data_IF_633887217086
#
_entry.id   IF_633887217086
#
_cell.length_a   1.000
_cell.length_b   1.000
_cell.length_c   1.000
_cell.angle_alpha   90.00
_cell.angle_beta   90.00
_cell.angle_gamma   90.00
#
_symmetry.space_group_name_H-M   'P 1'
#
loop_
_entity.id
_entity.type
_entity.pdbx_description
1 polymer ?
#
# COMPACT_ATOMS: atom_id res chain seq x y z
N UNK A 1 -1.66 27.45 70.28
CA UNK A 1 -2.49 26.93 69.70
C UNK A 1 -1.69 26.12 68.30
N UNK A 2 -0.30 25.37 68.53
CA UNK A 2 0.87 24.59 67.65
C UNK A 2 0.27 24.15 66.43
N UNK A 3 0.20 24.08 65.51
CA UNK A 3 -0.11 22.67 64.79
C UNK A 3 1.50 22.67 64.13
N UNK A 4 1.58 21.32 64.56
CA UNK A 4 3.06 20.38 64.47
C UNK A 4 2.70 19.66 63.13
N UNK A 5 3.00 20.61 61.94
CA UNK A 5 3.07 19.16 61.19
C UNK A 5 4.37 18.55 60.89
N UNK A 6 3.70 17.18 61.02
CA UNK A 6 4.83 15.97 60.88
C UNK A 6 5.04 15.76 59.06
N UNK A 7 6.24 15.69 58.80
CA UNK A 7 6.92 15.21 56.98
C UNK A 7 5.96 14.15 57.34
N UNK A 8 5.19 14.20 55.89
CA UNK A 8 4.70 12.73 54.90
C UNK A 8 5.77 12.82 54.37
N UNK A 9 6.24 11.28 54.54
CA UNK A 9 7.20 10.90 53.80
C UNK A 9 6.74 9.79 52.33
N UNK A 10 6.69 10.71 51.16
CA UNK A 10 5.77 10.62 49.76
C UNK A 10 6.98 9.38 49.69
N UNK A 11 6.29 8.18 49.25
CA UNK A 11 6.99 7.11 48.54
C UNK A 11 7.42 7.24 47.51
N UNK A 12 8.61 7.46 47.34
CA UNK A 12 9.64 7.81 46.16
C UNK A 12 8.63 6.79 45.02
N UNK A 13 8.34 7.62 43.67
CA UNK A 13 7.67 6.35 42.82
C UNK A 13 8.72 6.12 42.06
N UNK A 14 8.67 4.79 42.33
CA UNK A 14 9.41 3.50 41.55
C UNK A 14 9.59 3.91 40.16
N UNK A 15 10.47 3.74 39.21
CA UNK A 15 10.81 4.51 38.01
C UNK A 15 10.74 3.06 37.42
N UNK A 16 9.26 3.43 36.53
CA UNK A 16 9.28 2.15 35.54
C UNK A 16 10.44 1.49 35.09
N UNK A 17 10.35 0.22 35.09
CA UNK A 17 11.50 -0.55 34.53
C UNK A 17 11.83 -0.87 33.21
N UNK A 18 12.67 -0.05 32.45
CA UNK A 18 13.40 0.14 31.56
C UNK A 18 13.29 -0.83 30.78
N UNK A 19 12.64 -1.32 29.38
CA UNK A 19 12.57 -3.02 28.98
C UNK A 19 13.78 -2.26 28.04
N UNK A 20 14.84 -3.21 28.33
CA UNK A 20 16.40 -3.12 27.93
C UNK A 20 16.24 -3.86 26.77
N UNK A 21 15.16 -3.91 25.76
CA UNK A 21 15.15 -5.01 24.93
C UNK A 21 14.82 -4.46 23.19
N UNK A 22 15.35 -4.75 22.52
CA UNK A 22 14.39 -4.08 21.18
C UNK A 22 13.32 -4.37 20.67
N UNK A 23 12.40 -3.97 20.38
CA UNK A 23 11.09 -4.38 20.14
C UNK A 23 10.75 -5.56 18.89
N UNK A 24 10.12 -6.44 19.17
CA UNK A 24 9.75 -7.89 18.50
C UNK A 24 9.37 -7.65 16.74
N UNK A 25 9.66 -7.67 16.01
CA UNK A 25 9.36 -7.44 14.60
C UNK A 25 8.44 -7.39 14.46
N UNK A 26 7.22 -8.30 15.00
CA UNK A 26 5.69 -8.09 14.72
C UNK A 26 4.96 -7.64 15.79
N UNK A 27 5.71 -6.52 16.70
CA UNK A 27 5.43 -5.47 17.62
C UNK A 27 5.64 -3.75 16.56
N UNK A 28 6.94 -4.10 15.73
CA UNK A 28 7.13 -3.37 14.97
C UNK A 28 6.17 -2.83 13.63
N UNK A 29 5.89 -4.17 13.17
CA UNK A 29 4.52 -4.18 12.16
C UNK A 29 2.87 -3.79 12.82
N UNK A 30 2.98 -4.27 13.96
CA UNK A 30 1.33 -3.71 14.69
C UNK A 30 1.30 -2.67 15.04
N UNK A 31 2.26 -1.80 15.28
CA UNK A 31 2.78 -0.10 15.26
C UNK A 31 2.33 0.49 14.05
N UNK A 32 3.08 0.08 12.74
CA UNK A 32 2.83 0.65 11.95
C UNK A 32 1.64 0.63 10.93
N UNK A 33 0.57 -0.61 11.09
CA UNK A 33 -0.38 -1.23 10.62
C UNK A 33 -1.03 0.27 11.64
N UNK A 34 -1.36 0.12 12.81
CA UNK A 34 -2.20 1.41 13.56
C UNK A 34 -1.92 2.40 13.29
N UNK A 35 -0.59 2.98 12.69
CA UNK A 35 0.03 4.48 12.59
C UNK A 35 -0.87 5.13 10.94
N UNK A 36 -0.93 3.56 10.25
CA UNK A 36 -1.60 3.76 9.03
C UNK A 36 -2.97 4.18 8.84
N UNK A 37 -3.47 3.54 9.77
CA UNK A 37 -5.15 3.78 10.32
C UNK A 37 -5.03 4.84 11.46
N UNK A 38 -4.71 5.21 12.08
CA UNK A 38 -4.69 6.17 13.12
C UNK A 38 -5.43 8.00 12.43
N UNK A 39 -4.60 8.07 11.74
CA UNK A 39 -4.41 9.36 10.54
C UNK A 39 -6.38 9.50 10.12
N UNK A 40 -6.31 10.83 10.16
CA UNK A 40 -7.84 11.04 8.90
C UNK A 40 -7.12 10.50 7.66
N UNK A 41 -6.40 11.08 7.14
CA UNK A 41 -6.12 10.62 5.82
C UNK A 41 -5.86 8.62 5.44
N UNK A 42 -5.15 8.44 6.28
CA UNK A 42 -5.04 6.80 6.46
C UNK A 42 -6.66 6.10 6.92
N UNK A 43 -7.26 6.74 7.34
CA UNK A 43 -9.00 6.48 7.12
C UNK A 43 -9.80 6.48 6.23
N UNK A 44 -9.62 7.75 5.85
CA UNK A 44 -10.08 7.68 4.35
C UNK A 44 -9.68 6.70 3.25
N UNK A 45 -8.36 6.82 2.99
CA UNK A 45 -7.58 5.57 1.79
C UNK A 45 -8.03 4.47 2.24
N UNK A 46 -8.35 4.12 3.57
CA UNK A 46 -8.73 2.73 3.80
C UNK A 46 -10.14 2.52 3.17
N UNK A 47 -10.97 3.39 3.32
CA UNK A 47 -12.08 3.50 2.64
C UNK A 47 -12.11 3.51 1.65
N UNK A 48 -11.14 4.75 0.85
CA UNK A 48 -11.48 4.64 -0.51
C UNK A 48 -11.00 3.12 -1.22
N UNK A 49 -10.10 2.56 -1.00
CA UNK A 49 -9.13 1.35 -1.29
C UNK A 49 -10.35 0.24 -1.42
N UNK A 50 -11.18 0.54 -0.50
CA UNK A 50 -12.07 -0.93 -0.50
C UNK A 50 -13.34 0.10 -1.11
N UNK A 51 -14.26 0.61 -1.28
CA UNK A 51 -15.12 1.17 -1.92
C UNK A 51 -15.00 1.78 -3.43
N UNK A 52 -14.02 2.13 -3.82
CA UNK A 52 -13.91 2.92 -4.57
C UNK A 52 -14.25 2.06 -6.08
N UNK A 53 -13.37 0.85 -6.51
CA UNK A 53 -13.39 -0.01 -7.37
C UNK A 53 -14.86 -0.83 -7.43
N UNK A 54 -15.81 -1.41 -6.31
CA UNK A 54 -17.11 -1.95 -6.44
C UNK A 54 -17.81 -0.98 -6.90
N UNK A 55 -17.97 0.65 -6.18
CA UNK A 55 -18.74 1.68 -7.13
C UNK A 55 -18.74 2.30 -8.27
N UNK A 56 -17.45 2.17 -8.87
CA UNK A 56 -16.74 2.26 -10.23
C UNK A 56 -17.31 0.86 -11.20
N UNK A 57 -17.45 -0.02 -10.66
CA UNK A 57 -18.18 -1.77 -10.77
C UNK A 57 -20.30 -1.27 -11.13
N UNK A 58 -20.54 -0.71 -10.52
CA UNK A 58 -21.70 -0.73 -10.21
C UNK A 58 -22.08 0.26 -11.58
N UNK A 59 -21.55 1.43 -11.35
CA UNK A 59 -21.49 2.47 -12.77
C UNK A 59 -21.07 2.04 -13.82
N UNK A 60 -20.33 1.14 -14.15
CA UNK A 60 -19.40 0.45 -15.37
C UNK A 60 -20.95 -0.42 -15.32
N UNK A 61 -21.50 -1.13 -15.00
CA UNK A 61 -22.51 -2.04 -15.40
C UNK A 61 -23.73 -1.39 -15.37
N UNK A 62 -23.82 -0.53 -15.35
CA UNK A 62 -25.27 0.28 -14.96
C UNK A 62 -25.34 1.39 -16.28
N UNK A 63 -23.66 1.57 -16.85
CA UNK A 63 -23.79 2.88 -17.96
C UNK A 63 -23.62 1.32 -19.45
N UNK A 64 -23.67 0.41 -19.54
CA UNK A 64 -23.02 -0.69 -20.27
C UNK A 64 -24.31 -1.82 -20.86
N UNK A 65 -24.38 -1.32 -21.98
CA UNK A 65 -25.80 -2.22 -22.68
C UNK A 65 -24.92 -3.73 -23.20
N UNK A 66 -23.45 -3.80 -23.23
CA UNK A 66 -22.86 -5.24 -23.55
C UNK A 66 -22.36 -6.17 -22.53
N UNK A 67 -23.43 -7.17 -22.57
CA UNK A 67 -22.93 -8.32 -21.97
C UNK A 67 -21.70 -8.66 -21.64
N UNK A 68 -21.17 -8.99 -20.46
CA UNK A 68 -19.89 -9.80 -20.34
C UNK A 68 -19.69 -11.16 -20.44
N UNK A 69 -18.63 -11.29 -21.33
CA UNK A 69 -18.23 -12.69 -21.74
C UNK A 69 -17.38 -13.41 -20.44
N UNK A 70 -16.63 -12.46 -19.53
CA UNK A 70 -15.57 -12.96 -18.57
C UNK A 70 -15.72 -12.52 -17.41
N UNK A 71 -15.83 -12.10 -16.16
CA UNK A 71 -15.81 -11.41 -14.87
C UNK A 71 -14.29 -11.11 -14.51
N UNK A 72 -12.82 -11.81 -15.25
CA UNK A 72 -11.29 -11.72 -14.87
C UNK A 72 -11.19 -10.10 -15.34
N UNK A 73 -11.47 -9.92 -16.61
CA UNK A 73 -11.26 -8.50 -16.85
C UNK A 73 -11.40 -7.02 -16.47
N UNK A 74 -12.92 -7.42 -16.12
CA UNK A 74 -13.64 -6.24 -14.96
C UNK A 74 -13.12 -6.46 -13.51
N UNK A 75 -12.66 -7.47 -13.17
CA UNK A 75 -12.22 -7.64 -11.97
C UNK A 75 -10.75 -6.82 -11.75
N UNK A 76 -9.88 -7.49 -12.93
CA UNK A 76 -8.56 -6.98 -13.16
C UNK A 76 -8.31 -5.25 -13.19
N UNK A 77 -9.28 -5.13 -13.45
CA UNK A 77 -9.64 -3.17 -14.22
C UNK A 77 -10.03 -2.47 -12.44
N UNK A 78 -10.99 -3.04 -12.25
CA UNK A 78 -11.51 -2.62 -10.68
C UNK A 78 -10.11 -2.72 -9.70
N UNK A 79 -9.64 -4.00 -9.84
CA UNK A 79 -8.15 -4.18 -8.99
C UNK A 79 -7.54 -3.15 -8.99
N UNK A 80 -6.90 -2.93 -10.17
CA UNK A 80 -5.81 -1.86 -10.63
C UNK A 80 -6.14 -0.72 -10.32
N UNK A 81 -7.49 -0.21 -9.89
CA UNK A 81 -8.54 1.23 -9.45
C UNK A 81 -7.65 0.86 -8.32
N UNK A 82 -7.76 -0.13 -7.19
CA UNK A 82 -7.55 0.00 -5.87
C UNK A 82 -6.29 -0.35 -5.83
N UNK A 83 -5.34 -1.15 -6.56
CA UNK A 83 -3.67 -0.91 -6.41
C UNK A 83 -3.56 1.03 -6.36
N UNK A 84 -3.78 1.26 -7.54
CA UNK A 84 -3.33 2.97 -7.44
C UNK A 84 -3.99 3.60 -6.06
N UNK A 85 -4.45 3.45 -5.60
CA UNK A 85 -5.23 3.90 -3.93
C UNK A 85 -3.92 3.65 -2.96
N UNK A 86 -3.95 2.02 -3.34
CA UNK A 86 -2.70 1.51 -1.94
C UNK A 86 -1.53 1.82 -2.59
N UNK A 87 -1.28 2.35 -3.39
CA UNK A 87 0.10 2.77 -3.60
C UNK A 87 0.56 4.08 -3.33
N UNK A 88 -0.48 5.35 -2.72
CA UNK A 88 -1.00 6.48 -1.97
C UNK A 88 -0.76 6.33 -0.32
N UNK A 89 -1.38 4.64 0.19
CA UNK A 89 -1.04 4.26 1.40
C UNK A 89 0.28 4.33 1.79
N UNK A 90 0.86 3.07 0.55
CA UNK A 90 2.40 3.32 0.94
C UNK A 90 2.80 4.36 0.88
N UNK A 91 2.92 5.45 0.15
CA UNK A 91 4.14 6.48 0.21
C UNK A 91 3.44 7.75 1.20
N UNK A 92 2.21 7.83 1.84
CA UNK A 92 2.06 8.28 3.36
C UNK A 92 2.52 7.34 4.26
N UNK A 93 2.82 5.97 4.64
CA UNK A 93 3.18 5.41 5.41
C UNK A 93 4.78 5.78 5.79
N UNK A 94 5.35 6.58 4.64
CA UNK A 94 6.74 6.83 4.61
C UNK A 94 7.07 8.03 4.69
N UNK A 95 6.93 8.65 3.21
CA UNK A 95 7.09 9.93 2.86
C UNK A 95 6.51 10.53 4.27
N UNK A 96 5.32 10.96 3.94
CA UNK A 96 4.67 11.14 5.41
C UNK A 96 5.12 11.61 7.15
N UNK A 97 6.42 10.71 7.31
CA UNK A 97 7.09 10.54 8.66
C UNK A 97 8.06 11.83 8.26
N UNK A 98 8.44 12.12 7.34
CA UNK A 98 9.58 12.87 6.82
C UNK A 98 9.23 14.26 6.82
N UNK A 99 7.90 14.65 6.12
CA UNK A 99 7.31 15.85 5.77
C UNK A 99 6.85 16.36 7.28
N UNK A 100 6.38 15.52 8.05
CA UNK A 100 5.91 15.94 9.26
C UNK A 100 7.18 15.33 10.67
N UNK A 101 8.30 15.33 10.16
CA UNK A 101 9.63 15.19 10.81
C UNK A 101 9.67 14.33 12.01
N UNK A 102 8.41 13.35 11.89
CA UNK A 102 8.12 12.57 12.89
C UNK A 102 8.77 11.43 12.98
N UNK A 103 10.17 11.11 11.76
CA UNK A 103 10.92 10.21 11.86
C UNK A 103 12.37 10.33 12.48
N UNK A 104 12.57 11.57 13.25
CA UNK A 104 13.43 12.11 14.16
C UNK A 104 12.86 10.84 15.25
N UNK A 105 12.07 10.93 16.06
CA UNK A 105 11.42 10.22 17.28
C UNK A 105 10.97 8.73 16.86
N UNK A 106 11.10 8.52 14.99
CA UNK A 106 10.94 6.32 15.23
C UNK A 106 12.64 5.93 15.41
N UNK A 107 13.77 6.87 14.68
CA UNK A 107 14.76 6.70 14.59
C UNK A 107 15.60 6.80 16.11
N UNK A 108 14.65 7.87 17.21
CA UNK A 108 15.69 7.43 18.39
C UNK A 108 14.63 6.43 19.33
N UNK A 109 13.56 5.82 18.76
CA UNK A 109 13.03 5.09 19.81
C UNK A 109 13.57 3.54 19.20
N UNK A 110 13.68 3.38 17.70
CA UNK A 110 13.95 2.58 17.19
C UNK A 110 15.71 3.05 15.89
N UNK A 111 16.88 2.83 16.75
CA UNK A 111 18.19 3.35 15.80
C UNK A 111 18.52 2.14 14.61
N UNK A 112 18.15 0.90 14.49
CA UNK A 112 18.38 0.59 13.67
C UNK A 112 17.12 0.61 12.50
N UNK A 113 17.47 1.49 11.89
CA UNK A 113 16.63 2.18 10.39
C UNK A 113 16.28 0.97 9.80
N UNK A 114 16.87 -0.13 9.36
CA UNK A 114 16.35 -1.22 8.22
C UNK A 114 15.22 -2.10 8.98
N UNK A 115 15.30 -2.28 10.13
CA UNK A 115 14.14 -2.92 10.90
C UNK A 115 12.50 -1.97 10.46
N UNK A 116 12.67 -0.57 10.74
CA UNK A 116 11.73 0.05 10.62
C UNK A 116 11.06 0.05 9.49
N UNK A 117 11.91 -0.06 8.40
CA UNK A 117 11.69 0.34 7.13
C UNK A 117 11.40 -1.16 6.59
N UNK A 118 11.59 -2.54 6.96
CA UNK A 118 11.20 -3.98 6.61
C UNK A 118 9.97 -3.81 7.30
N UNK A 119 9.28 -3.29 8.64
CA UNK A 119 8.04 -3.30 9.75
C UNK A 119 7.17 -2.23 8.78
N UNK A 120 7.24 -1.45 8.25
CA UNK A 120 6.89 -0.46 7.27
C UNK A 120 6.28 -1.41 6.27
N UNK A 121 7.44 -2.09 5.15
CA UNK A 121 6.83 -2.47 4.16
C UNK A 121 5.99 -3.53 4.44
N UNK A 122 5.95 -4.25 5.54
CA UNK A 122 5.46 -5.84 5.92
C UNK A 122 3.83 -5.10 6.42
N UNK A 123 4.10 -3.88 7.00
CA UNK A 123 2.79 -3.55 7.45
C UNK A 123 1.79 -2.97 5.99
N UNK A 124 2.53 -2.15 5.09
CA UNK A 124 1.61 -1.80 4.11
C UNK A 124 1.34 -2.46 2.97
N UNK A 125 2.58 -3.48 3.17
CA UNK A 125 2.18 -5.16 2.16
C UNK A 125 0.63 -5.76 2.68
N UNK A 126 0.32 -6.01 3.94
CA UNK A 126 -0.41 -6.67 4.96
C UNK A 126 -1.65 -5.63 4.45
N UNK A 127 -1.75 -4.37 4.93
CA UNK A 127 -2.89 -3.24 4.49
C UNK A 127 -3.18 -3.38 3.07
N UNK A 128 -2.13 -3.25 2.35
CA UNK A 128 -2.86 -3.66 0.56
C UNK A 128 -3.55 -4.85 0.15
N UNK A 129 -2.36 -5.73 0.76
CA UNK A 129 -3.62 -7.20 0.47
C UNK A 129 -4.74 -7.50 1.29
N UNK A 130 -5.14 -6.88 2.53
CA UNK A 130 -6.16 -7.00 2.86
C UNK A 130 -7.62 -6.26 2.29
N UNK A 131 -7.03 -4.86 2.00
CA UNK A 131 -8.08 -3.69 1.44
C UNK A 131 -8.39 -4.21 0.03
N UNK A 132 -7.05 -4.93 -0.87
CA UNK A 132 -7.47 -4.73 -2.05
C UNK A 132 -8.50 -6.49 -2.28
N UNK A 133 -8.08 -7.11 -1.39
CA UNK A 133 -9.21 -8.56 -1.13
C UNK A 133 -10.90 -8.28 -0.69
N UNK A 134 -10.14 -7.36 0.19
CA UNK A 134 -12.14 -6.55 0.55
C UNK A 134 -13.04 -6.20 -0.88
N UNK A 135 -11.96 -5.32 -0.98
CA UNK A 135 -12.22 -4.02 -3.12
C UNK A 135 -12.38 -5.32 -3.79
N UNK A 136 -11.91 -6.89 -4.00
CA UNK A 136 -11.73 -7.31 -5.20
C UNK A 136 -13.33 -7.98 -4.56
N UNK A 137 -13.74 -8.70 -3.32
CA UNK A 137 -14.54 -9.44 -3.08
C UNK A 137 -16.14 -8.42 -3.15
N UNK A 138 -16.12 -7.55 -2.78
CA UNK A 138 -17.01 -7.01 -3.15
C UNK A 138 -17.45 -6.55 -4.61
N UNK A 139 -16.27 -6.04 -5.18
CA UNK A 139 -16.24 -5.88 -6.66
C UNK A 139 -17.05 -7.14 -7.25
N UNK A 140 -16.28 -8.81 -7.23
CA UNK A 140 -17.01 -9.70 -7.62
C UNK A 140 -18.50 -9.88 -7.02
N UNK A 141 -19.46 -9.25 -5.89
CA UNK A 141 -20.28 -9.61 -5.55
C UNK A 141 -21.26 -8.30 -6.10
N UNK A 142 -20.64 -7.15 -6.60
CA UNK A 142 -21.41 -6.52 -7.98
C UNK A 142 -21.53 -7.05 -9.06
N UNK A 143 -20.66 -7.61 -9.35
CA UNK A 143 -20.85 -8.68 -11.30
C UNK A 143 -21.78 -9.63 -10.34
N UNK A 144 -21.56 -10.57 -9.34
CA UNK A 144 -22.70 -11.19 -9.37
C UNK A 144 -23.88 -10.98 -9.83
N UNK A 145 -24.26 -9.47 -8.97
CA UNK A 145 -25.73 -9.94 -8.74
C UNK A 145 -25.64 -8.32 -10.12
N UNK A 146 -24.92 -7.95 -10.71
CA UNK A 146 -25.67 -7.51 -12.11
C UNK A 146 -25.34 -7.86 -13.65
N UNK A 147 -24.77 -8.89 -13.84
CA UNK A 147 -24.29 -9.64 -14.66
C UNK A 147 -24.94 -10.45 -14.82
N UNK A 148 -25.69 -11.19 -15.59
CA UNK A 148 -26.91 -12.56 -16.48
C UNK A 148 -25.46 -13.12 -17.21
N UNK A 149 -25.24 -14.80 -17.23
CA UNK A 149 -24.93 -14.98 -18.24
C UNK A 149 -23.49 -14.97 -18.42
N UNK A 150 -22.59 -13.97 -17.39
CA UNK A 150 -21.37 -13.97 -17.52
C UNK A 150 -20.21 -15.08 -16.66
N UNK A 151 -19.23 -15.50 -17.71
CA UNK A 151 -18.38 -16.59 -17.06
C UNK A 151 -17.43 -16.36 -15.82
N UNK A 152 -17.43 -17.00 -15.06
CA UNK A 152 -16.93 -17.19 -13.51
C UNK A 152 -15.35 -17.83 -13.94
N UNK A 153 -14.63 -18.53 -15.04
CA UNK A 153 -13.67 -19.42 -15.32
C UNK A 153 -12.78 -18.19 -14.70
N UNK A 154 -11.60 -18.71 -14.01
CA UNK A 154 -10.76 -17.69 -13.75
C UNK A 154 -10.58 -17.16 -12.63
N UNK A 155 -11.85 -16.65 -11.89
CA UNK A 155 -11.88 -15.59 -10.86
C UNK A 155 -11.17 -16.09 -10.08
N UNK A 156 -10.63 -17.24 -9.06
CA UNK A 156 -9.92 -17.15 -8.19
C UNK A 156 -8.25 -17.17 -8.32
N UNK A 157 -7.94 -16.84 -9.51
CA UNK A 157 -6.60 -16.49 -10.12
C UNK A 157 -6.86 -14.74 -10.30
N UNK A 158 -8.06 -14.45 -10.85
CA UNK A 158 -7.76 -13.09 -10.57
C UNK A 158 -8.08 -12.31 -9.49
N UNK A 159 -8.71 -12.77 -8.14
CA UNK A 159 -8.92 -12.29 -7.35
C UNK A 159 -7.69 -12.06 -6.34
N UNK A 160 -6.60 -13.26 -6.67
CA UNK A 160 -5.08 -13.56 -6.11
C UNK A 160 -4.34 -12.49 -6.64
N UNK A 161 -4.42 -12.55 -7.77
CA UNK A 161 -3.83 -11.67 -8.78
C UNK A 161 -4.01 -10.00 -8.20
N UNK A 162 -5.47 -9.97 -7.81
CA UNK A 162 -5.84 -8.61 -7.15
C UNK A 162 -5.44 -7.88 -6.15
N UNK A 163 -5.11 -9.01 -5.36
CA UNK A 163 -4.46 -9.09 -3.69
C UNK A 163 -3.20 -8.96 -3.76
N UNK A 164 -2.24 -9.89 -4.55
CA UNK A 164 -0.94 -9.77 -5.23
C UNK A 164 -0.80 -8.20 -5.43
N UNK A 165 -1.27 -7.84 -6.12
CA UNK A 165 -1.13 -6.63 -6.96
C UNK A 165 -1.09 -5.20 -6.26
N UNK A 166 -2.65 -5.28 -4.95
CA UNK A 166 -2.17 -4.66 -4.21
C UNK A 166 -1.63 -4.63 -2.97
N UNK A 167 -0.91 -5.74 -2.73
CA UNK A 167 0.37 -5.60 -1.72
C UNK A 167 1.58 -4.84 -2.77
N UNK A 168 2.03 -5.41 -3.98
CA UNK A 168 2.66 -5.30 -4.74
C UNK A 168 3.18 -3.17 -4.33
N UNK A 169 1.74 -2.84 -5.26
CA UNK A 169 1.70 -1.04 -5.09
C UNK A 169 1.40 -0.73 -3.48
N UNK A 170 1.14 -0.53 -2.79
CA UNK A 170 1.80 -0.30 -1.42
C UNK A 170 2.91 -0.44 -0.80
N UNK A 171 3.74 -1.69 -1.38
CA UNK A 171 5.22 -1.56 -0.84
C UNK A 171 6.02 -0.61 -1.90
N UNK A 172 5.86 -1.06 -3.55
CA UNK A 172 6.60 0.26 -4.61
C UNK A 172 6.43 1.85 -3.50
N UNK A 173 5.09 1.88 -3.57
CA UNK A 173 4.74 3.38 -2.70
C UNK A 173 5.32 3.37 -1.69
N UNK A 174 5.54 2.18 -0.92
CA UNK A 174 6.24 2.67 0.87
C UNK A 174 7.63 2.26 0.07
N UNK A 175 8.77 2.35 -0.78
CA UNK A 175 9.91 2.43 -0.83
C UNK A 175 10.07 3.47 -1.82
N UNK A 176 9.57 3.90 -2.77
CA UNK A 176 9.48 5.49 -3.60
C UNK A 176 9.34 6.56 -2.37
N UNK A 177 8.44 6.49 -1.52
CA UNK A 177 8.21 7.55 -0.43
C UNK A 177 9.65 7.73 0.56
N UNK A 178 9.90 6.42 0.51
CA UNK A 178 11.12 6.40 1.50
C UNK A 178 12.31 7.08 0.71
N UNK A 179 12.18 7.14 -0.66
CA UNK A 179 13.38 7.58 -1.47
C UNK A 179 13.07 9.22 -1.55
N UNK A 180 12.52 9.10 -1.79
CA UNK A 180 12.27 10.80 -2.17
C UNK A 180 11.64 11.59 -0.71
N UNK A 181 11.60 10.88 0.45
CA UNK A 181 11.21 11.74 1.89
C UNK A 181 10.44 12.74 1.25
N UNK A 182 9.40 13.45 0.44
CA UNK A 182 8.40 14.67 -0.07
C UNK A 182 7.28 13.77 -0.70
N UNK A 183 6.23 13.55 0.16
CA UNK A 183 4.98 12.84 -0.04
C UNK A 183 4.27 13.51 -1.15
N UNK A 184 3.90 14.83 -1.96
CA UNK A 184 3.59 15.27 -3.01
C UNK A 184 4.65 14.72 -4.48
N UNK A 185 6.36 14.85 -4.40
CA UNK A 185 6.99 14.46 -4.94
C UNK A 185 6.52 13.13 -5.45
N UNK A 186 6.47 11.94 -4.31
CA UNK A 186 6.32 10.80 -4.10
C UNK A 186 4.68 10.54 -5.19
N UNK A 187 3.96 10.85 -4.36
CA UNK A 187 2.75 10.79 -5.30
C UNK A 187 2.70 11.28 -6.61
N UNK A 188 3.33 12.79 -6.93
CA UNK A 188 2.83 13.18 -8.37
C UNK A 188 3.88 12.26 -9.23
N UNK A 189 5.49 12.21 -8.93
CA UNK A 189 6.00 11.13 -9.60
C UNK A 189 5.89 9.78 -10.50
N UNK A 190 5.34 8.86 -9.36
CA UNK A 190 4.28 7.50 -9.29
C UNK A 190 2.93 7.74 -10.03
N UNK A 191 2.29 8.64 -10.07
CA UNK A 191 1.08 8.17 -11.04
C UNK A 191 1.47 9.48 -12.48
N UNK A 192 2.75 10.19 -12.26
CA UNK A 192 2.64 10.94 -14.12
C UNK A 192 3.09 9.52 -14.18
N UNK A 193 4.45 8.40 -14.32
CA UNK A 193 5.22 7.76 -14.60
C UNK A 193 3.79 7.06 -14.72
N UNK A 194 3.18 6.32 -13.95
CA UNK A 194 2.08 4.88 -14.23
C UNK A 194 0.95 5.54 -15.14
N UNK A 195 0.25 6.73 -14.85
CA UNK A 195 -0.74 6.88 -15.81
C UNK A 195 -0.34 7.83 -16.91
N UNK A 196 0.53 8.38 -17.48
CA UNK A 196 1.22 9.19 -18.43
C UNK A 196 2.39 8.55 -19.21
N UNK A 197 3.56 8.52 -18.53
CA UNK A 197 4.85 8.08 -19.23
C UNK A 197 4.59 6.62 -20.02
N UNK A 198 4.38 5.47 -19.00
CA UNK A 198 3.71 4.23 -19.36
C UNK A 198 3.11 3.75 -20.28
N UNK A 199 1.92 4.68 -20.24
CA UNK A 199 0.61 4.49 -21.38
C UNK A 199 1.28 5.27 -23.11
N UNK A 200 2.36 6.21 -22.81
CA UNK A 200 2.71 6.87 -23.64
C UNK A 200 3.84 6.10 -24.57
N UNK A 201 4.48 5.63 -23.66
CA UNK A 201 5.36 4.53 -24.27
C UNK A 201 4.66 3.25 -24.91
N UNK A 202 3.55 2.69 -24.26
CA UNK A 202 2.92 1.58 -24.76
C UNK A 202 2.56 2.35 -26.34
N UNK A 203 1.70 3.33 -26.79
CA UNK A 203 1.33 3.73 -27.51
C UNK A 203 2.79 3.72 -28.99
N UNK A 204 4.17 4.46 -28.80
CA UNK A 204 4.99 4.61 -29.19
C UNK A 204 6.16 3.62 -29.23
N UNK A 205 5.72 2.43 -28.34
CA UNK A 205 6.95 1.31 -28.29
C UNK A 205 6.51 0.36 -27.65
N UNK A 206 5.71 -0.32 -28.35
CA UNK A 206 4.68 -0.97 -27.75
C UNK A 206 5.50 -2.51 -27.07
N UNK A 207 6.21 -2.94 -27.66
CA UNK A 207 7.68 -3.96 -27.12
C UNK A 207 8.05 -2.88 -25.77
N UNK A 208 8.75 -2.39 -25.40
CA UNK A 208 9.27 -1.87 -24.57
C UNK A 208 8.09 -1.47 -22.89
N UNK A 209 6.96 -0.92 -23.73
CA UNK A 209 6.07 -0.47 -22.62
C UNK A 209 5.51 -1.34 -21.80
N UNK A 210 4.62 -2.83 -22.90
CA UNK A 210 4.56 -4.07 -22.47
C UNK A 210 5.15 -4.57 -21.42
N UNK A 211 6.58 -4.36 -21.62
CA UNK A 211 7.47 -4.86 -19.94
C UNK A 211 7.57 -4.22 -18.99
N UNK A 212 7.16 -3.07 -19.03
CA UNK A 212 7.92 -1.83 -17.85
C UNK A 212 6.14 -1.58 -17.07
N UNK A 213 4.84 -1.38 -17.67
CA UNK A 213 4.07 -1.30 -17.32
C UNK A 213 3.53 -1.85 -16.27
N UNK A 214 3.42 -1.64 -14.85
CA UNK A 214 2.78 -2.47 -13.66
C UNK A 214 1.26 -2.35 -13.57
N UNK A 215 0.85 -1.14 -14.37
CA UNK A 215 -0.83 -1.08 -14.42
C UNK A 215 -1.47 -2.27 -15.46
N UNK A 216 -0.47 -2.55 -16.36
CA UNK A 216 -0.85 -3.64 -17.42
C UNK A 216 -0.28 -4.93 -16.85
N UNK A 217 0.87 -5.40 -15.90
CA UNK A 217 0.96 -6.56 -15.01
C UNK A 217 -0.34 -7.01 -14.65
N UNK A 218 -0.67 -6.02 -13.65
CA UNK A 218 -1.78 -6.33 -13.37
C UNK A 218 -3.38 -6.83 -14.09
N UNK A 219 -3.26 -6.32 -14.93
CA UNK A 219 -4.77 -6.84 -15.89
C UNK A 219 -4.45 -7.95 -16.69
N UNK A 220 -2.94 -8.13 -16.91
CA UNK A 220 -2.63 -9.46 -17.76
C UNK A 220 -2.81 -10.55 -16.71
N UNK A 221 -1.97 -10.30 -15.73
CA UNK A 221 -2.38 -11.10 -14.31
C UNK A 221 -3.28 -11.66 -14.07
N UNK A 222 -4.39 -10.71 -14.24
CA UNK A 222 -5.73 -11.09 -13.29
C UNK A 222 -6.75 -11.59 -14.36
N UNK A 223 -6.30 -11.85 -15.96
CA UNK A 223 -6.81 -12.77 -17.23
C UNK A 223 -6.11 -14.32 -17.10
N UNK A 224 -5.12 -14.18 -16.00
CA UNK A 224 -4.57 -15.38 -16.29
C UNK A 224 -3.37 -15.49 -17.78
N UNK A 225 -3.23 -14.16 -18.22
CA UNK A 225 -2.23 -13.85 -19.15
C UNK A 225 -1.23 -13.63 -19.19
N UNK A 226 0.27 -14.20 -19.38
CA UNK A 226 1.41 -13.79 -19.56
C UNK A 226 2.26 -13.25 -18.32
N UNK A 227 1.54 -14.51 -17.09
CA UNK A 227 1.81 -15.03 -15.87
C UNK A 227 3.24 -14.76 -15.11
N UNK A 228 3.74 -15.13 -15.56
CA UNK A 228 5.80 -14.61 -15.30
C UNK A 228 6.32 -13.48 -15.68
N UNK A 229 5.96 -12.95 -16.59
CA UNK A 229 6.59 -11.14 -17.33
C UNK A 229 5.59 -10.77 -16.06
N UNK A 230 4.26 -10.47 -16.16
CA UNK A 230 3.55 -9.49 -15.27
C UNK A 230 4.36 -9.79 -13.48
N UNK A 231 4.68 -11.21 -13.11
CA UNK A 231 5.18 -11.20 -11.72
C UNK A 231 6.01 -10.87 -11.52
N UNK A 232 7.71 -11.17 -12.63
CA UNK A 232 8.54 -10.29 -13.18
C UNK A 232 8.13 -8.98 -12.80
N UNK A 233 7.38 -8.31 -13.67
CA UNK A 233 7.40 -6.70 -14.14
C UNK A 233 7.10 -5.92 -12.29
N UNK A 234 6.20 -6.78 -11.81
CA UNK A 234 5.66 -6.53 -10.22
C UNK A 234 6.69 -6.61 -9.45
N UNK A 235 7.41 -7.83 -9.20
CA UNK A 235 8.50 -8.10 -8.37
C UNK A 235 9.77 -6.84 -8.89
N UNK A 236 10.25 -6.56 -10.18
CA UNK A 236 10.90 -5.54 -10.18
C UNK A 236 11.02 -4.19 -9.82
N UNK A 237 9.82 -3.83 -10.20
CA UNK A 237 9.01 -2.39 -9.48
C UNK A 237 9.14 -2.56 -7.82
N UNK A 238 8.79 -3.61 -6.82
CA UNK A 238 8.89 -3.43 -5.52
C UNK A 238 10.50 -4.09 -5.42
N UNK A 239 11.10 -4.04 -5.88
CA UNK A 239 12.30 -4.50 -5.54
C UNK A 239 13.37 -3.29 -5.69
N UNK A 240 13.29 -2.53 -7.20
CA UNK A 240 13.84 -1.37 -6.97
C UNK A 240 13.49 -0.57 -6.29
N UNK A 241 12.27 0.18 -5.75
CA UNK A 241 11.45 0.55 -5.17
C UNK A 241 12.10 0.45 -3.74
N UNK A 242 12.10 -0.43 -2.91
CA UNK A 242 12.86 -0.60 -1.98
C UNK A 242 14.11 -0.67 -1.72
N UNK A 243 14.94 -1.03 -2.62
CA UNK A 243 16.29 -0.84 -2.65
C UNK A 243 16.57 0.62 -2.54
N UNK A 244 15.89 1.48 -3.80
CA UNK A 244 16.14 2.96 -3.51
C UNK A 244 16.25 3.74 -1.76
N UNK A 245 14.10 3.19 -1.75
CA UNK A 245 13.97 3.57 -0.19
C UNK A 245 15.49 3.13 0.48
N UNK A 246 15.69 2.40 0.81
CA UNK A 246 16.69 1.50 1.84
C UNK A 246 17.77 2.29 1.62
N UNK A 247 18.30 2.32 0.36
CA UNK A 247 19.53 3.21 0.48
C UNK A 247 19.50 4.87 0.49
N UNK A 248 18.70 5.05 0.30
CA UNK A 248 18.52 7.06 0.72
C UNK A 248 18.44 7.10 1.97
N UNK A 249 17.26 5.93 3.11
CA UNK A 249 17.40 5.86 4.10
C UNK A 249 18.60 5.83 5.13
N UNK A 250 19.62 5.23 4.77
CA UNK A 250 20.47 4.66 5.56
C UNK A 250 21.78 5.81 5.45
N UNK A 251 21.73 6.34 4.13
CA UNK A 251 22.59 7.20 3.85
C UNK A 251 22.19 8.61 4.14
N UNK A 252 21.05 9.27 4.74
CA UNK A 252 20.13 10.66 4.96
C UNK A 252 20.90 10.64 6.44
N UNK A 253 21.11 11.87 6.98
CA UNK A 253 21.44 12.47 8.07
C UNK A 253 20.00 12.51 8.58
N UNK A 254 19.55 12.43 9.78
CA UNK A 254 17.96 12.85 10.43
C UNK A 254 18.53 14.00 11.80
N UNK A 255 18.09 14.61 11.04
CA UNK A 255 18.24 16.42 11.52
C UNK A 255 17.06 17.05 12.09
#
# INVERSE_FOLDING_TARGET
>A
MTTTHSPQTGAIPTRPAVRAGAAAPATLVALEVRKSLSTRSGKALAVVSVLLAPVAGVLASAASEESLGSVTGPIGAMGMLTALILLSLGVLSTAGEWTHRTVQTTFLLTPRRGRVLAAKATAVALLGGAFAAVSAGLTAGVLATMEEGVSWSGVGGALVAVVASGAAFAVIGAGVGAALTNTPAALTGLYLVILGALPVARTFAPEVGARLDPAEAVLALAQGNAVASSVAVLATWTVLALTAGAVVTSRRAVA
#
